data_IF_245734601852
#
_entry.id   IF_245734601852
#
_cell.length_a   1.000
_cell.length_b   1.000
_cell.length_c   1.000
_cell.angle_alpha   90.00
_cell.angle_beta   90.00
_cell.angle_gamma   90.00
#
_symmetry.space_group_name_H-M   'P 1'
#
loop_
_entity.id
_entity.type
_entity.pdbx_description
1 polymer ?
#
# COMPACT_ATOMS: atom_id res chain seq x y z
N UNK A 1 -7.63 0.73 -21.45
CA UNK A 1 -7.73 -0.56 -20.22
C UNK A 1 -9.21 -0.30 -20.01
N UNK A 2 -9.99 -1.83 -19.82
CA UNK A 2 -10.93 -1.91 -19.76
C UNK A 2 -11.77 -1.61 -18.05
N UNK A 3 -12.41 -0.94 -17.85
CA UNK A 3 -12.69 -0.69 -16.07
C UNK A 3 -13.74 -2.23 -15.92
N UNK A 4 -12.91 -2.97 -15.41
CA UNK A 4 -14.09 -4.13 -14.91
C UNK A 4 -14.20 -3.48 -13.72
N UNK A 5 -15.70 -3.46 -13.62
CA UNK A 5 -16.91 -3.32 -12.91
C UNK A 5 -17.24 -4.32 -12.29
N UNK A 6 -16.47 -4.75 -10.45
CA UNK A 6 -16.58 -5.87 -10.07
C UNK A 6 -18.05 -5.89 -9.29
N UNK A 7 -19.41 -6.34 -9.76
CA UNK A 7 -20.31 -6.28 -8.93
C UNK A 7 -20.35 -7.21 -7.72
N UNK A 8 -20.25 -6.90 -6.09
CA UNK A 8 -20.50 -7.70 -5.88
C UNK A 8 -21.81 -7.75 -4.88
N UNK A 9 -22.13 -8.42 -4.49
CA UNK A 9 -23.65 -8.76 -3.70
C UNK A 9 -23.07 -8.06 -2.47
N UNK A 10 -24.26 -7.77 -1.44
CA UNK A 10 -23.94 -6.99 0.19
C UNK A 10 -24.03 -8.45 0.68
N UNK A 11 -23.97 -9.77 -0.16
CA UNK A 11 -23.20 -11.00 1.16
C UNK A 11 -21.94 -10.91 0.50
N UNK A 12 -21.42 -10.60 -0.60
CA UNK A 12 -19.90 -10.98 -0.67
C UNK A 12 -19.27 -9.48 0.03
N UNK A 13 -20.21 -8.83 0.23
CA UNK A 13 -19.45 -7.78 0.89
C UNK A 13 -19.93 -7.88 2.67
N UNK A 14 -18.72 -9.25 3.17
CA UNK A 14 -18.84 -9.64 4.31
C UNK A 14 -18.57 -8.69 5.16
N UNK A 15 -18.83 -8.53 6.17
CA UNK A 15 -18.80 -7.80 7.52
C UNK A 15 -17.25 -7.45 7.41
N UNK A 16 -16.85 -6.71 8.07
CA UNK A 16 -15.40 -5.39 7.97
C UNK A 16 -14.78 -6.43 9.16
N UNK A 17 -13.87 -7.08 8.48
CA UNK A 17 -13.20 -7.77 9.66
C UNK A 17 -11.49 -7.73 9.44
N UNK A 18 -11.06 -6.80 10.35
CA UNK A 18 -10.31 -6.23 10.69
C UNK A 18 -8.61 -7.42 10.46
N UNK A 19 -9.18 -8.35 11.43
CA UNK A 19 -7.97 -9.13 11.17
C UNK A 19 -7.88 -9.86 10.31
N UNK A 20 -8.77 -10.59 9.52
CA UNK A 20 -8.77 -10.34 8.03
C UNK A 20 -8.17 -9.38 7.04
N UNK A 21 -8.44 -8.47 6.93
CA UNK A 21 -7.79 -7.26 6.25
C UNK A 21 -6.16 -7.33 6.78
N UNK A 22 -6.05 -7.42 7.92
CA UNK A 22 -4.60 -7.19 7.55
C UNK A 22 -3.72 -8.40 7.35
N UNK A 23 -4.19 -9.99 7.85
CA UNK A 23 -3.53 -10.75 7.13
C UNK A 23 -3.78 -10.69 5.14
N UNK A 24 -4.58 -10.02 5.02
CA UNK A 24 -4.59 -9.95 3.38
C UNK A 24 -3.27 -8.95 3.13
N UNK A 25 -3.16 -7.59 3.92
CA UNK A 25 -2.34 -6.94 3.31
C UNK A 25 -1.40 -7.32 3.92
N UNK A 26 -0.27 -7.97 4.61
CA UNK A 26 0.43 -8.90 5.19
C UNK A 26 1.05 -9.77 3.91
N UNK A 27 -0.15 -10.67 3.06
CA UNK A 27 0.71 -11.23 1.67
C UNK A 27 0.45 -10.41 0.16
N UNK A 28 -0.46 -8.99 0.66
CA UNK A 28 -0.41 -8.36 -0.82
C UNK A 28 1.29 -8.10 -0.81
N UNK A 29 1.67 -7.13 0.75
CA UNK A 29 3.24 -7.15 0.63
C UNK A 29 3.93 -7.71 0.50
N UNK A 30 4.10 -9.23 0.85
CA UNK A 30 5.03 -10.05 0.86
C UNK A 30 5.09 -10.02 -0.85
N UNK A 31 4.09 -10.42 -1.65
CA UNK A 31 3.56 -10.39 -3.07
C UNK A 31 4.31 -9.48 -3.62
N UNK A 32 4.02 -8.07 -3.33
CA UNK A 32 3.98 -7.07 -4.05
C UNK A 32 6.53 -6.92 -3.60
N UNK A 33 6.78 -7.18 -2.66
CA UNK A 33 7.80 -7.29 -2.25
C UNK A 33 8.87 -8.24 -3.30
N UNK A 34 8.27 -9.06 -3.35
CA UNK A 34 8.83 -10.27 -4.27
C UNK A 34 8.96 -10.03 -5.86
N UNK A 35 7.86 -9.56 -6.61
CA UNK A 35 7.28 -9.30 -7.42
C UNK A 35 7.81 -7.86 -8.22
N UNK A 36 8.14 -6.93 -7.11
CA UNK A 36 8.83 -5.58 -7.82
C UNK A 36 9.84 -4.56 -7.37
N UNK A 37 11.07 -6.21 -8.17
CA UNK A 37 12.56 -5.67 -7.29
C UNK A 37 13.00 -4.73 -7.89
N UNK A 38 12.83 -4.26 -9.37
CA UNK A 38 13.55 -2.95 -10.69
C UNK A 38 13.71 -1.89 -9.38
N UNK A 39 15.05 -1.67 -9.33
CA UNK A 39 15.61 -0.63 -8.62
C UNK A 39 15.19 0.38 -9.44
N UNK A 40 14.88 1.71 -8.09
CA UNK A 40 14.83 2.84 -8.79
C UNK A 40 15.57 3.54 -9.43
N UNK A 41 16.02 4.39 -10.44
CA UNK A 41 17.04 4.20 -11.43
C UNK A 41 17.83 5.75 -10.85
N UNK A 42 17.51 6.37 -9.73
CA UNK A 42 17.88 7.40 -9.36
C UNK A 42 18.93 7.44 -8.07
N UNK A 43 19.61 7.78 -7.67
CA UNK A 43 20.26 7.95 -6.39
C UNK A 43 19.74 8.31 -5.45
N UNK A 44 19.77 8.13 -3.98
CA UNK A 44 18.39 8.61 -2.51
C UNK A 44 18.34 9.85 -2.79
N UNK A 45 19.64 10.26 -2.75
CA UNK A 45 19.32 12.09 -2.17
C UNK A 45 19.17 12.44 -3.78
N UNK A 46 18.32 12.29 -4.65
CA UNK A 46 17.35 12.54 -5.78
C UNK A 46 15.82 12.09 -5.66
N UNK A 47 15.57 11.48 -5.07
CA UNK A 47 14.29 11.22 -4.59
C UNK A 47 13.53 12.15 -3.79
N UNK A 48 12.74 12.74 -4.51
CA UNK A 48 11.36 13.14 -3.88
C UNK A 48 10.86 13.49 -2.68
N UNK A 49 10.71 11.95 -2.57
CA UNK A 49 10.15 11.04 -1.39
C UNK A 49 11.12 10.15 -0.53
N UNK A 50 11.27 10.40 0.68
CA UNK A 50 11.88 9.28 1.33
C UNK A 50 11.24 8.05 2.19
N UNK A 51 9.50 8.11 1.39
CA UNK A 51 8.93 7.30 2.25
C UNK A 51 9.38 5.46 2.24
N UNK A 52 9.19 4.99 3.46
CA UNK A 52 9.59 3.74 3.84
C UNK A 52 8.10 3.93 4.60
N UNK A 53 7.64 1.81 4.40
CA UNK A 53 7.22 1.52 5.01
C UNK A 53 7.14 1.15 6.37
N UNK A 54 6.74 1.49 7.34
CA UNK A 54 6.08 0.93 8.68
C UNK A 54 5.52 -0.06 9.49
N UNK A 55 4.80 -0.96 9.22
CA UNK A 55 4.00 -1.37 10.27
C UNK A 55 3.80 -0.64 11.66
N UNK A 56 2.33 0.08 11.80
CA UNK A 56 2.01 0.72 12.89
C UNK A 56 0.95 0.02 13.59
N UNK A 57 1.01 0.08 14.42
CA UNK A 57 -0.25 -0.54 15.63
C UNK A 57 -1.73 0.23 15.11
N UNK A 58 -2.50 -0.62 15.00
CA UNK A 58 -4.07 -0.64 14.62
C UNK A 58 -4.71 -0.40 15.63
N UNK A 59 -5.03 0.89 16.01
CA UNK A 59 -6.18 1.54 17.59
C UNK A 59 -7.42 1.83 17.04
N UNK A 60 -8.05 1.44 18.28
CA UNK A 60 -9.34 1.56 18.01
C UNK A 60 -9.74 2.45 19.22
N UNK A 61 -11.08 3.12 18.56
CA UNK A 61 -11.79 4.39 19.92
C UNK A 61 -12.56 3.50 20.75
N UNK A 62 -13.39 3.85 21.55
CA UNK A 62 -14.16 3.13 22.66
C UNK A 62 -15.31 2.72 22.18
N UNK A 63 -15.54 3.03 20.58
CA UNK A 63 -16.45 3.24 19.89
C UNK A 63 -16.85 2.14 18.82
N UNK A 64 -15.02 1.42 18.99
CA UNK A 64 -14.64 0.17 17.90
C UNK A 64 -14.89 0.76 16.31
N UNK A 65 -14.52 1.96 16.43
CA UNK A 65 -13.84 2.51 15.35
C UNK A 65 -12.34 2.59 15.10
N UNK A 66 -11.64 2.69 14.03
CA UNK A 66 -10.40 3.21 13.94
C UNK A 66 -9.86 4.14 13.76
N UNK A 67 -9.01 4.50 14.67
CA UNK A 67 -8.39 5.46 15.51
C UNK A 67 -7.98 5.91 14.01
N UNK A 68 -7.96 7.18 13.38
CA UNK A 68 -7.17 7.74 11.71
C UNK A 68 -8.16 7.55 10.84
N UNK A 69 -9.33 6.66 11.33
CA UNK A 69 -10.23 6.05 10.10
C UNK A 69 -9.25 5.10 9.21
N UNK A 70 -10.15 4.86 8.29
CA UNK A 70 -10.28 3.82 6.57
C UNK A 70 -8.25 4.49 5.97
N UNK A 71 -8.20 5.95 5.99
CA UNK A 71 -6.95 6.43 5.73
C UNK A 71 -5.87 5.73 6.58
N UNK A 72 -6.11 5.87 7.94
CA UNK A 72 -5.03 5.40 8.69
C UNK A 72 -4.49 3.60 8.35
N UNK A 73 -5.84 3.07 8.46
CA UNK A 73 -5.86 1.93 8.10
C UNK A 73 -5.39 1.10 6.73
N UNK A 74 -5.57 1.95 5.98
CA UNK A 74 -4.70 2.04 4.61
C UNK A 74 -3.28 2.03 4.76
N UNK A 75 -2.99 3.19 5.36
CA UNK A 75 -1.52 3.35 5.30
C UNK A 75 -0.67 2.69 6.54
N UNK A 76 -0.80 2.46 7.74
CA UNK A 76 -0.27 1.48 8.69
C UNK A 76 -0.48 -0.13 7.93
N UNK A 77 -1.06 -0.68 6.81
CA UNK A 77 -1.35 -2.21 6.39
C UNK A 77 -0.41 -1.99 5.24
N UNK A 78 -0.65 -1.41 4.38
CA UNK A 78 -0.43 -1.38 3.21
C UNK A 78 1.07 -0.61 2.78
N UNK A 79 2.13 -1.61 2.72
CA UNK A 79 3.17 -1.06 2.04
C UNK A 79 3.29 -0.47 0.68
N UNK A 80 3.66 0.82 0.46
CA UNK A 80 3.82 1.05 -1.26
C UNK A 80 4.57 1.24 -1.64
N UNK A 81 6.36 0.76 -1.35
CA UNK A 81 7.14 0.99 -1.21
C UNK A 81 7.56 0.85 -3.08
N UNK A 82 6.49 -0.53 -2.97
CA UNK A 82 6.76 -1.05 -4.59
C UNK A 82 6.41 -0.16 -5.89
N UNK A 83 6.11 1.23 -5.43
CA UNK A 83 5.17 2.13 -6.56
C UNK A 83 6.63 2.77 -7.04
N UNK A 84 7.74 2.36 -6.10
CA UNK A 84 9.12 3.21 -6.96
C UNK A 84 9.72 2.03 -8.32
N UNK A 85 9.50 0.79 -7.94
CA UNK A 85 9.79 -0.39 -9.07
C UNK A 85 8.68 -0.13 -9.85
N UNK A 86 7.73 0.16 -9.64
CA UNK A 86 6.36 0.10 -10.60
C UNK A 86 6.84 1.62 -11.80
N UNK A 87 6.70 2.48 -11.27
CA UNK A 87 7.24 3.86 -11.80
C UNK A 87 8.96 3.57 -12.49
N UNK A 88 9.97 2.74 -12.46
CA UNK A 88 11.12 2.86 -12.79
C UNK A 88 11.17 2.89 -14.52
N UNK A 89 10.03 2.37 -15.61
CA UNK A 89 10.10 1.87 -16.81
C UNK A 89 10.37 3.24 -16.95
N UNK A 90 9.59 4.26 -16.33
CA UNK A 90 9.15 5.80 -16.59
C UNK A 90 10.20 6.80 -16.41
N UNK A 91 11.28 6.71 -15.49
CA UNK A 91 12.14 7.55 -14.91
C UNK A 91 13.05 7.30 -15.63
N UNK A 92 14.11 8.51 -15.94
CA UNK A 92 15.68 8.49 -16.11
C UNK A 92 16.35 8.63 -15.22
N UNK A 93 17.79 8.37 -15.37
CA UNK A 93 18.66 8.00 -13.72
C UNK A 93 19.24 9.44 -13.41
N UNK A 94 18.25 10.87 -14.86
CA UNK A 94 19.02 12.47 -14.32
C UNK A 94 17.40 12.78 -13.82
N UNK A 95 17.71 13.39 -12.69
CA UNK A 95 16.61 15.02 -11.77
C UNK A 95 16.86 15.71 -11.69
N UNK A 96 16.12 16.57 -11.05
CA UNK A 96 16.34 17.90 -10.36
C UNK A 96 17.39 18.04 -9.44
N UNK A 97 17.89 19.09 -9.24
CA UNK A 97 19.13 18.92 -8.36
C UNK A 97 18.57 18.46 -6.69
#
# INVERSE_FOLDING_TARGET
MSRHILSLSPEQLTAFDLDALVAHAERLNQHNRETFTTPFPKAPSRWLSHYQFRPQPIALTSEGDVDGGLSWLVGATVDFSFTRALCTPYYGTRGAP
#
